data_IF_437189421967
#
_entry.id   IF_437189421967
#
_cell.length_a   1.000
_cell.length_b   1.000
_cell.length_c   1.000
_cell.angle_alpha   90.00
_cell.angle_beta   90.00
_cell.angle_gamma   90.00
#
_symmetry.space_group_name_H-M   'P 1'
#
loop_
_entity.id
_entity.type
_entity.pdbx_description
1 polymer ?
#
# COMPACT_ATOMS: atom_id res chain seq x y z
N UNK A 1 4.49 14.23 -5.79
CA UNK A 1 3.07 14.83 -5.37
C UNK A 1 2.90 15.70 -4.23
N UNK A 2 1.73 16.93 -4.56
CA UNK A 2 1.84 17.82 -2.98
C UNK A 2 1.54 17.15 -1.92
N UNK A 3 -0.13 16.57 -2.07
CA UNK A 3 -0.94 16.10 -0.71
C UNK A 3 0.78 15.18 0.25
N UNK A 4 1.56 14.59 0.10
CA UNK A 4 1.95 13.77 1.01
C UNK A 4 3.38 15.19 1.54
N UNK A 5 3.63 15.95 0.53
CA UNK A 5 4.82 16.84 0.93
C UNK A 5 4.04 17.94 1.88
N UNK A 6 2.28 18.16 1.71
CA UNK A 6 1.77 19.24 2.48
C UNK A 6 1.18 18.46 4.16
N UNK A 7 0.93 17.40 4.34
CA UNK A 7 0.81 16.06 5.48
C UNK A 7 2.41 16.27 5.93
N UNK A 8 3.42 16.23 5.33
CA UNK A 8 4.71 15.67 6.30
C UNK A 8 4.91 17.13 7.33
N UNK A 9 4.83 18.01 6.99
CA UNK A 9 5.14 18.88 7.81
C UNK A 9 4.11 18.90 9.24
N UNK A 10 3.57 18.49 9.40
CA UNK A 10 2.74 18.34 10.61
C UNK A 10 2.59 16.72 11.23
N UNK A 11 3.30 15.87 10.25
CA UNK A 11 4.27 14.54 11.09
C UNK A 11 5.20 14.56 11.38
N UNK A 12 6.20 15.76 11.40
CA UNK A 12 7.65 15.56 11.57
C UNK A 12 7.85 17.25 12.40
N UNK A 13 6.98 17.61 12.46
CA UNK A 13 7.05 19.63 12.82
C UNK A 13 5.54 20.06 13.23
N UNK A 14 5.70 21.49 13.34
CA UNK A 14 4.37 22.40 13.15
C UNK A 14 3.64 22.21 12.09
N UNK A 15 2.36 21.66 12.01
CA UNK A 15 1.67 21.60 11.04
C UNK A 15 1.40 23.22 10.25
N UNK A 16 1.38 24.51 11.17
CA UNK A 16 1.64 25.48 10.11
C UNK A 16 2.36 25.86 9.62
N UNK A 17 3.32 25.58 9.13
CA UNK A 17 4.80 24.86 7.74
C UNK A 17 3.67 25.07 6.82
N UNK A 18 3.08 24.28 6.42
CA UNK A 18 2.01 24.21 5.50
C UNK A 18 0.75 25.04 5.30
N UNK A 19 -0.30 25.65 6.35
CA UNK A 19 -0.69 26.78 6.45
C UNK A 19 -0.43 28.05 6.14
N UNK A 20 1.42 28.30 6.23
CA UNK A 20 2.26 29.42 5.95
C UNK A 20 2.62 29.37 4.73
N UNK A 21 2.64 28.19 3.70
CA UNK A 21 2.87 28.03 2.70
C UNK A 21 1.22 28.78 1.49
N UNK A 22 0.76 28.19 2.13
CA UNK A 22 -0.90 28.13 1.29
C UNK A 22 -1.34 29.83 1.48
N UNK A 23 -1.02 30.44 2.48
CA UNK A 23 -1.42 31.66 2.49
C UNK A 23 -0.30 32.81 1.73
N UNK A 24 0.84 32.21 2.01
CA UNK A 24 1.42 33.08 1.10
C UNK A 24 1.04 34.05 -0.14
N UNK A 25 1.93 35.54 0.14
CA UNK A 25 1.11 36.51 -1.03
C UNK A 25 1.83 36.94 -1.75
N UNK A 26 3.32 35.93 -1.90
CA UNK A 26 4.29 36.15 -3.17
C UNK A 26 4.74 34.98 -3.39
N UNK A 27 5.30 34.56 -4.53
CA UNK A 27 5.77 33.97 -5.16
C UNK A 27 7.30 33.38 -4.49
N UNK A 28 7.70 34.31 -4.03
CA UNK A 28 8.83 34.39 -3.78
C UNK A 28 9.04 33.29 -1.75
N UNK A 29 8.17 34.19 -0.54
CA UNK A 29 7.63 33.44 -0.09
C UNK A 29 7.08 32.09 -0.21
N UNK A 30 6.23 32.11 -0.81
CA UNK A 30 5.72 30.26 -1.23
C UNK A 30 6.86 29.62 -1.48
N UNK A 31 7.78 29.95 -2.62
CA UNK A 31 8.86 28.85 -2.89
C UNK A 31 9.79 29.24 -1.29
N UNK A 32 10.61 29.70 -0.74
CA UNK A 32 11.25 29.48 0.49
C UNK A 32 10.30 28.64 1.55
N UNK A 33 9.13 28.75 1.72
CA UNK A 33 7.83 27.94 2.82
C UNK A 33 8.01 26.33 2.01
N UNK A 34 7.68 26.46 1.01
CA UNK A 34 7.92 25.19 -0.34
C UNK A 34 9.15 24.20 0.37
N UNK A 35 9.82 25.35 0.03
CA UNK A 35 11.82 24.85 0.81
C UNK A 35 11.74 23.52 1.85
N UNK A 36 11.11 24.58 2.75
CA UNK A 36 10.88 23.88 3.97
C UNK A 36 10.17 22.38 4.53
N UNK A 37 8.82 22.77 3.46
CA UNK A 37 7.95 21.42 3.55
C UNK A 37 8.53 20.27 2.49
N UNK A 38 9.16 20.91 1.31
CA UNK A 38 10.11 19.94 0.63
C UNK A 38 11.41 18.79 1.34
N UNK A 39 11.81 19.54 3.02
CA UNK A 39 12.66 19.01 3.83
C UNK A 39 12.35 18.23 4.78
N UNK A 40 10.95 18.83 4.96
CA UNK A 40 10.33 17.56 5.77
C UNK A 40 9.57 16.66 5.34
N UNK A 41 9.41 16.52 4.40
CA UNK A 41 8.86 15.55 3.42
C UNK A 41 9.86 14.57 3.35
N UNK A 42 11.53 15.04 2.98
CA UNK A 42 12.42 14.11 2.50
C UNK A 42 12.68 13.67 3.93
N UNK A 43 12.64 14.55 5.52
CA UNK A 43 13.21 13.84 6.30
C UNK A 43 11.78 12.37 7.57
N UNK A 44 10.44 13.05 6.80
CA UNK A 44 9.49 12.06 6.88
C UNK A 44 9.81 10.64 5.88
N UNK A 45 10.17 10.58 4.62
CA UNK A 45 10.53 9.28 3.63
C UNK A 45 11.46 8.34 5.02
N UNK A 46 12.73 9.38 5.07
CA UNK A 46 13.80 8.72 5.83
C UNK A 46 13.39 8.35 6.98
N UNK A 47 12.59 8.66 8.00
CA UNK A 47 11.54 7.43 9.17
C UNK A 47 11.27 6.81 8.68
N UNK A 48 10.17 7.11 7.64
CA UNK A 48 9.17 5.79 7.12
C UNK A 48 10.13 4.60 6.53
N UNK A 49 11.02 4.57 5.66
CA UNK A 49 11.94 3.89 5.32
C UNK A 49 12.47 2.84 6.46
N UNK A 50 13.21 3.73 7.47
CA UNK A 50 14.40 3.58 8.34
C UNK A 50 13.02 2.36 9.74
N UNK A 51 11.72 2.93 10.04
CA UNK A 51 10.83 2.53 10.91
C UNK A 51 10.43 1.02 10.46
N UNK A 52 9.97 1.27 9.16
CA UNK A 52 9.59 -0.24 7.98
C UNK A 52 10.61 -1.37 8.17
N UNK A 53 11.63 -0.74 7.82
CA UNK A 53 12.68 -1.75 7.66
C UNK A 53 13.05 -2.76 9.41
N UNK A 54 12.87 -1.77 10.64
CA UNK A 54 13.03 -1.92 11.88
C UNK A 54 12.01 -2.94 12.09
N UNK A 55 10.62 -2.40 11.82
CA UNK A 55 9.47 -2.89 12.03
C UNK A 55 9.38 -4.54 11.27
N UNK A 56 9.55 -4.55 9.87
CA UNK A 56 9.98 -5.81 9.06
C UNK A 56 10.98 -7.08 10.04
N UNK A 57 12.26 -6.51 10.33
CA UNK A 57 13.06 -7.78 11.26
C UNK A 57 12.81 -7.82 12.47
N UNK A 58 11.32 -7.35 12.91
CA UNK A 58 10.79 -7.54 14.19
C UNK A 58 9.79 -8.55 13.82
N UNK A 59 9.26 -8.64 12.92
CA UNK A 59 8.11 -9.94 12.66
C UNK A 59 8.86 -10.82 12.32
N UNK A 60 10.06 -10.43 10.95
CA UNK A 60 10.55 -11.90 10.90
C UNK A 60 11.35 -12.35 11.65
N UNK A 61 12.31 -11.71 12.70
CA UNK A 61 12.55 -12.59 13.93
C UNK A 61 11.67 -13.56 14.73
N UNK A 62 10.26 -12.89 14.37
CA UNK A 62 9.40 -13.72 15.44
C UNK A 62 8.23 -15.03 15.03
N UNK A 63 8.80 -16.21 14.87
CA UNK A 63 7.90 -17.30 14.44
C UNK A 63 6.35 -17.35 14.36
N UNK A 64 6.32 -16.99 15.88
CA UNK A 64 4.61 -16.31 16.82
C UNK A 64 3.60 -15.48 15.83
N UNK A 65 4.72 -14.06 15.62
CA UNK A 65 3.91 -13.15 14.90
C UNK A 65 3.76 -13.52 13.39
N UNK A 66 4.49 -14.51 12.82
CA UNK A 66 4.58 -14.32 11.26
C UNK A 66 3.03 -15.43 11.20
N UNK A 67 2.61 -15.97 12.04
CA UNK A 67 1.34 -16.78 12.01
C UNK A 67 0.44 -16.92 12.41
N UNK A 68 0.05 -15.45 13.06
CA UNK A 68 -0.57 -14.44 13.44
C UNK A 68 -1.78 -13.98 12.86
N UNK A 69 -2.78 -13.66 13.18
CA UNK A 69 -3.89 -13.12 11.99
C UNK A 69 -3.80 -11.53 12.30
N UNK A 70 -3.01 -11.21 13.55
CA UNK A 70 -2.81 -9.84 13.58
C UNK A 70 -1.23 -8.98 13.02
N UNK A 71 -1.06 -7.96 12.92
CA UNK A 71 0.32 -7.29 13.47
C UNK A 71 0.85 -6.47 14.69
N UNK A 72 1.15 -6.57 15.41
CA UNK A 72 1.36 -5.55 16.66
C UNK A 72 2.52 -5.58 16.95
N UNK A 73 3.38 -4.28 16.52
CA UNK A 73 5.14 -3.88 16.95
C UNK A 73 5.10 -2.55 17.99
N UNK A 74 5.83 -3.04 18.81
CA UNK A 74 6.23 -1.37 19.51
C UNK A 74 7.77 -1.09 19.35
N UNK A 75 8.10 -0.12 19.29
CA UNK A 75 9.52 0.42 19.67
C UNK A 75 9.69 2.10 20.32
N UNK A 76 9.91 2.21 21.04
CA UNK A 76 10.63 3.08 22.23
C UNK A 76 10.76 4.92 21.04
N UNK A 77 11.82 3.76 20.38
CA UNK A 77 12.38 5.00 19.55
C UNK A 77 11.74 5.36 17.93
N UNK A 78 10.96 5.05 17.90
CA UNK A 78 10.01 5.33 16.31
C UNK A 78 9.08 6.41 16.20
N UNK A 79 9.56 7.15 14.86
CA UNK A 79 8.70 8.79 15.40
C UNK A 79 6.91 8.73 15.20
N UNK A 80 6.52 9.09 15.91
CA UNK A 80 4.89 9.29 16.48
C UNK A 80 4.45 9.46 15.20
N UNK A 81 4.79 10.31 14.55
CA UNK A 81 4.08 10.92 13.48
C UNK A 81 3.87 10.20 12.09
N UNK A 82 4.81 8.99 11.85
CA UNK A 82 4.97 8.05 11.14
C UNK A 82 4.67 7.02 11.49
N UNK A 83 4.47 6.28 12.45
CA UNK A 83 4.04 4.98 12.89
C UNK A 83 2.62 4.50 11.83
N UNK A 84 1.92 5.69 11.65
CA UNK A 84 0.53 5.03 10.84
C UNK A 84 0.85 5.12 9.20
N UNK A 85 1.95 5.68 9.13
CA UNK A 85 2.43 5.45 7.54
C UNK A 85 3.04 3.18 7.81
N UNK A 86 3.78 3.25 8.46
CA UNK A 86 4.19 2.15 8.55
C UNK A 86 3.35 1.14 8.51
N UNK A 87 2.10 1.40 9.74
CA UNK A 87 1.13 0.50 10.02
C UNK A 87 0.09 0.31 8.20
N UNK A 88 -0.19 1.44 7.84
CA UNK A 88 -0.13 1.06 5.95
C UNK A 88 0.19 0.56 5.50
N UNK A 89 2.04 0.37 5.40
CA UNK A 89 2.78 -0.43 4.71
C UNK A 89 2.51 -2.05 4.97
N UNK A 90 2.68 -1.89 6.12
CA UNK A 90 2.73 -3.83 7.08
C UNK A 90 1.16 -4.29 6.67
N UNK A 91 0.21 -3.48 6.91
CA UNK A 91 -1.57 -3.92 6.40
C UNK A 91 -1.33 -4.49 4.85
N UNK A 92 -0.17 -3.53 4.15
CA UNK A 92 -0.52 -4.02 2.87
C UNK A 92 0.77 -5.00 2.20
N UNK A 93 1.28 -5.13 3.14
CA UNK A 93 2.35 -6.16 2.99
C UNK A 93 1.77 -7.70 3.67
N UNK A 94 1.30 -7.83 4.90
CA UNK A 94 0.76 -9.05 5.40
C UNK A 94 -0.77 -8.89 5.41
N UNK A 95 -1.33 -8.18 5.00
CA UNK A 95 -2.61 -7.92 4.83
C UNK A 95 -3.80 -8.76 5.87
N UNK A 96 -3.15 -7.86 6.83
CA UNK A 96 -4.02 -8.33 8.48
C UNK A 96 -4.03 -7.70 9.23
N UNK A 97 -4.90 -6.89 9.93
CA UNK A 97 -5.07 -5.51 11.17
C UNK A 97 -3.68 -5.57 11.81
N UNK A 98 -3.13 -4.40 12.02
CA UNK A 98 -2.03 -4.02 11.93
C UNK A 98 -1.94 -2.79 13.20
N UNK A 99 -1.24 -2.60 14.04
CA UNK A 99 -0.75 -1.55 15.13
C UNK A 99 0.92 -1.51 15.13
N UNK A 100 1.41 -0.16 15.03
CA UNK A 100 2.72 0.45 15.05
C UNK A 100 2.63 0.98 16.21
N UNK A 101 3.41 0.93 17.30
CA UNK A 101 3.57 1.66 18.63
C UNK A 101 4.68 2.53 19.08
N UNK A 102 4.68 3.42 19.31
CA UNK A 102 6.28 3.96 19.48
C UNK A 102 5.79 4.73 21.53
N UNK A 103 6.69 4.96 21.94
CA UNK A 103 6.48 5.43 23.04
C UNK A 103 6.22 7.43 22.82
N UNK A 104 5.62 7.79 23.34
CA UNK A 104 4.75 9.32 23.64
C UNK A 104 4.40 9.44 25.49
N UNK A 105 4.47 10.48 26.13
CA UNK A 105 4.08 11.21 27.28
C UNK A 105 4.02 9.96 28.35
N UNK A 106 5.14 9.00 28.08
CA UNK A 106 4.95 7.78 29.67
C UNK A 106 4.10 6.71 29.19
N UNK A 107 3.63 7.12 27.64
CA UNK A 107 2.78 5.84 27.37
C UNK A 107 3.13 5.49 25.96
N UNK A 108 3.08 4.19 25.24
CA UNK A 108 2.57 4.21 24.31
C UNK A 108 1.66 4.38 23.07
N UNK A 109 1.86 5.21 22.19
CA UNK A 109 0.80 5.32 21.10
C UNK A 109 0.81 4.49 19.86
N UNK A 110 -0.16 4.02 19.61
CA UNK A 110 -0.41 3.33 18.62
C UNK A 110 -1.11 3.72 17.01
N UNK A 111 -0.98 3.21 16.40
CA UNK A 111 -2.24 3.51 15.30
C UNK A 111 -2.07 2.16 14.32
N UNK A 112 -3.47 2.16 14.41
CA UNK A 112 -4.15 1.15 13.99
C UNK A 112 -4.42 1.25 12.70
N UNK A 113 -4.74 -0.14 11.65
CA UNK A 113 -4.57 -0.51 10.44
C UNK A 113 -5.66 -1.74 9.93
N UNK A 114 -7.06 -1.41 9.67
CA UNK A 114 -7.87 -2.58 9.15
C UNK A 114 -7.18 -2.98 7.84
N UNK A 115 -7.82 -4.19 7.30
CA UNK A 115 -8.10 -4.78 6.04
C UNK A 115 -9.48 -4.35 5.28
N UNK A 116 -10.07 -4.37 4.22
CA UNK A 116 -11.22 -4.15 3.97
C UNK A 116 -12.26 -5.24 4.73
N UNK A 117 -13.16 -4.74 4.86
CA UNK A 117 -14.49 -5.38 5.47
C UNK A 117 -14.41 -6.04 6.79
N UNK A 118 -13.12 -5.56 7.49
CA UNK A 118 -13.08 -5.76 8.81
C UNK A 118 -13.14 -4.56 9.71
N UNK A 119 -13.83 -4.93 10.93
CA UNK A 119 -14.62 -3.77 11.28
C UNK A 119 -12.78 -3.74 13.00
N UNK A 120 -11.74 -2.85 12.50
CA UNK A 120 -10.72 -2.65 13.82
C UNK A 120 -11.89 -2.12 14.68
N UNK A 121 -12.64 -1.05 14.91
CA UNK A 121 -12.84 -0.56 16.11
C UNK A 121 -13.45 -1.17 16.91
N UNK A 122 -14.51 -1.75 16.53
CA UNK A 122 -14.84 -3.59 17.29
C UNK A 122 -14.40 -4.22 18.38
N UNK A 123 -13.11 -4.54 16.99
CA UNK A 123 -12.23 -5.46 18.10
C UNK A 123 -11.82 -4.61 19.02
N UNK A 124 -11.26 -3.18 18.81
CA UNK A 124 -10.46 -2.54 19.79
C UNK A 124 -11.47 -1.88 20.97
N UNK A 125 -12.59 -2.02 20.72
CA UNK A 125 -13.77 -2.08 22.13
C UNK A 125 -13.69 -3.08 23.07
N UNK A 126 -13.49 -4.49 21.98
CA UNK A 126 -13.30 -5.80 23.26
C UNK A 126 -12.12 -5.44 24.15
N UNK A 127 -10.76 -4.97 23.38
CA UNK A 127 -9.82 -4.97 24.61
C UNK A 127 -9.73 -3.64 25.13
N UNK A 128 -10.46 -2.69 25.34
CA UNK A 128 -10.54 -1.45 26.42
C UNK A 128 -10.54 -1.42 27.68
N UNK A 129 -10.29 -2.65 28.31
CA UNK A 129 -9.41 -3.17 29.46
C UNK A 129 -8.54 -2.78 29.77
N UNK A 130 -7.81 -2.81 28.48
CA UNK A 130 -5.79 -2.45 28.55
C UNK A 130 -5.55 -1.08 28.13
N UNK A 131 -6.28 -0.44 27.39
CA UNK A 131 -6.27 0.68 26.75
C UNK A 131 -6.58 2.02 27.73
N UNK A 132 -5.39 2.88 27.63
CA UNK A 132 -6.03 4.48 28.46
C UNK A 132 -6.78 4.78 27.68
N UNK A 133 -7.22 5.27 26.48
CA UNK A 133 -7.85 5.67 25.34
C UNK A 133 -7.89 5.09 24.12
N UNK A 134 -8.60 5.04 23.37
CA UNK A 134 -8.64 4.85 21.59
C UNK A 134 -9.49 5.29 20.81
N UNK A 135 -9.97 5.70 19.61
CA UNK A 135 -10.60 6.14 19.31
C UNK A 135 -10.28 6.53 17.54
N UNK A 136 -11.72 6.09 16.63
CA UNK A 136 -11.41 5.92 15.16
C UNK A 136 -12.29 5.38 14.34
N UNK A 137 -12.34 5.02 13.60
CA UNK A 137 -13.52 4.19 12.64
C UNK A 137 -12.64 2.76 12.01
N UNK A 138 -14.01 2.13 11.40
CA UNK A 138 -13.69 1.09 11.00
C UNK A 138 -12.38 0.50 10.07
N UNK A 139 -11.99 1.13 9.36
CA UNK A 139 -10.57 1.13 9.28
C UNK A 139 -9.00 1.63 9.25
N UNK A 140 -9.58 2.68 10.68
CA UNK A 140 -8.02 2.77 11.14
C UNK A 140 -8.76 3.78 12.39
N UNK A 141 -7.38 3.83 13.77
CA UNK A 141 -7.84 3.88 15.06
C UNK A 141 -6.40 4.45 15.59
N UNK A 142 -6.36 5.40 16.42
CA UNK A 142 -5.56 5.85 16.98
C UNK A 142 -5.77 5.39 18.62
N UNK A 143 -4.71 4.53 19.24
CA UNK A 143 -4.60 4.37 20.92
C UNK A 143 -3.98 5.14 21.84
N UNK A 144 -3.93 4.95 23.12
CA UNK A 144 -2.79 4.73 24.38
C UNK A 144 -3.04 3.75 25.18
N UNK A 145 -1.84 3.14 24.97
CA UNK A 145 -2.09 2.05 25.98
C UNK A 145 -0.73 2.33 27.19
N UNK A 146 -0.64 2.08 28.39
CA UNK A 146 0.55 1.74 29.32
C UNK A 146 1.91 0.53 28.77
N UNK A 147 2.75 0.97 28.75
CA UNK A 147 4.55 -0.16 28.30
C UNK A 147 4.07 -1.23 28.63
N UNK A 148 3.57 -1.44 30.19
CA UNK A 148 3.81 -2.71 30.78
C UNK A 148 2.37 -4.10 29.69
N UNK A 149 1.37 -3.37 29.57
CA UNK A 149 0.11 -3.95 29.12
C UNK A 149 0.63 -4.42 27.99
N UNK A 150 1.53 -3.93 26.80
CA UNK A 150 1.65 -4.08 25.54
C UNK A 150 1.75 -5.86 24.82
N UNK A 151 2.02 -6.60 26.10
CA UNK A 151 2.24 -7.97 25.96
C UNK A 151 0.88 -8.74 26.11
N UNK A 152 0.01 -8.44 27.26
CA UNK A 152 -1.42 -8.79 27.46
C UNK A 152 -2.55 -8.24 26.47
N UNK A 153 -1.81 -7.22 25.40
CA UNK A 153 -3.05 -6.39 24.71
C UNK A 153 -2.24 -7.27 23.14
N UNK A 154 -1.24 -7.48 23.05
CA UNK A 154 -0.76 -8.07 22.02
C UNK A 154 -1.33 -9.55 21.67
N UNK A 155 -2.03 -10.16 22.73
CA UNK A 155 -2.34 -11.38 22.90
C UNK A 155 -3.77 -11.13 22.95
N UNK A 156 -4.62 -10.35 23.78
CA UNK A 156 -6.05 -10.50 23.66
C UNK A 156 -6.51 -9.80 22.41
N UNK A 157 -6.05 -8.76 21.49
CA UNK A 157 -5.85 -8.30 20.11
C UNK A 157 -5.97 -9.31 19.33
N UNK A 158 -4.93 -10.83 19.66
CA UNK A 158 -4.97 -11.45 18.59
C UNK A 158 -6.44 -12.43 18.41
N UNK A 159 -6.39 -13.24 19.72
CA UNK A 159 -7.83 -13.75 20.00
C UNK A 159 -8.83 -13.16 19.79
N UNK A 160 -9.28 -11.64 20.14
CA UNK A 160 -10.26 -11.05 19.60
C UNK A 160 -10.06 -10.88 17.87
N UNK A 161 -9.53 -10.90 16.83
CA UNK A 161 -9.34 -10.94 15.77
C UNK A 161 -9.41 -12.32 14.97
N UNK A 162 -9.22 -12.75 15.64
CA UNK A 162 -8.38 -14.59 15.47
C UNK A 162 -9.93 -15.15 15.18
N UNK A 163 -10.48 -14.87 16.26
CA UNK A 163 -12.11 -15.12 16.54
C UNK A 163 -13.13 -14.65 15.34
N UNK A 164 -12.72 -13.09 14.81
CA UNK A 164 -13.64 -12.65 14.37
C UNK A 164 -13.76 -12.25 13.05
N UNK A 165 -12.29 -12.42 12.71
CA UNK A 165 -12.01 -12.04 10.79
C UNK A 165 -12.40 -13.47 10.35
N UNK A 166 -12.73 -13.04 9.23
CA UNK A 166 -13.03 -14.22 8.05
C UNK A 166 -11.94 -14.71 7.81
N UNK A 167 -11.67 -15.41 6.91
CA UNK A 167 -10.27 -15.95 6.54
C UNK A 167 -9.93 -15.44 5.30
N UNK A 168 -11.35 -15.16 4.59
CA UNK A 168 -11.58 -14.55 2.99
C UNK A 168 -11.05 -13.09 3.31
N UNK A 169 -10.78 -12.41 4.32
CA UNK A 169 -10.73 -11.34 4.44
C UNK A 169 -8.84 -11.23 4.74
N UNK A 170 -8.44 -11.80 5.14
CA UNK A 170 -6.94 -12.44 5.31
C UNK A 170 -6.39 -12.80 3.52
N UNK A 171 -7.20 -12.92 2.60
CA UNK A 171 -6.60 -13.00 1.46
C UNK A 171 -6.77 -11.75 0.74
N UNK A 172 -5.76 -11.16 0.18
CA UNK A 172 -5.50 -9.89 -0.75
C UNK A 172 -6.68 -10.04 -2.27
N UNK A 173 -7.64 -9.49 -1.84
CA UNK A 173 -8.36 -9.56 -3.52
C UNK A 173 -8.20 -8.64 -4.32
N UNK A 174 -8.40 -8.36 -5.72
CA UNK A 174 -8.54 -7.91 -6.67
C UNK A 174 -10.23 -8.05 -7.20
N UNK A 175 -10.89 -6.81 -7.34
CA UNK A 175 -12.66 -6.62 -7.76
C UNK A 175 -11.86 -6.54 -9.28
N UNK A 176 -12.38 -7.30 -10.02
CA UNK A 176 -11.57 -7.06 -11.41
C UNK A 176 -13.38 -6.47 -12.44
N UNK A 177 -13.28 -5.08 -12.80
CA UNK A 177 -14.07 -4.64 -13.60
C UNK A 177 -15.09 -5.59 -14.77
N UNK A 178 -13.97 -5.74 -15.18
CA UNK A 178 -14.26 -6.65 -17.09
C UNK A 178 -12.83 -7.77 -17.10
N UNK A 179 -13.46 -8.36 -18.00
CA UNK A 179 -12.43 -9.18 -18.89
C UNK A 179 -12.30 -8.54 -20.35
N UNK A 180 -11.10 -8.23 -20.55
CA UNK A 180 -10.78 -8.04 -22.10
C UNK A 180 -9.79 -8.92 -22.38
N UNK A 181 -9.79 -8.98 -24.20
CA UNK A 181 -9.17 -9.67 -24.78
C UNK A 181 -7.86 -8.54 -25.03
N UNK A 182 -6.57 -8.66 -25.45
CA UNK A 182 -5.46 -7.76 -25.51
C UNK A 182 -5.80 -6.86 -26.96
N UNK A 183 -6.82 -7.81 -27.91
CA UNK A 183 -6.88 -6.79 -29.27
C UNK A 183 -8.31 -6.22 -29.22
N UNK A 184 -8.95 -6.29 -27.98
CA UNK A 184 -9.81 -5.19 -27.37
C UNK A 184 -8.92 -4.16 -27.42
N UNK A 185 -8.23 -3.56 -26.80
CA UNK A 185 -7.35 -2.95 -26.56
C UNK A 185 -7.03 -2.27 -27.68
N UNK A 186 -7.16 -0.71 -27.32
CA UNK A 186 -7.32 0.34 -28.29
C UNK A 186 -6.76 1.78 -28.12
N UNK A 187 -6.53 2.41 -28.64
CA UNK A 187 -6.17 3.97 -28.47
C UNK A 187 -7.67 4.83 -28.36
N UNK A 188 -8.66 3.91 -29.48
CA UNK A 188 -10.16 4.34 -29.37
C UNK A 188 -10.60 4.33 -28.14
N UNK A 189 -10.48 3.04 -27.72
CA UNK A 189 -10.95 2.70 -26.23
C UNK A 189 -10.55 3.40 -25.06
N UNK A 190 -9.36 3.29 -25.10
CA UNK A 190 -8.36 4.40 -23.81
C UNK A 190 -9.21 5.55 -23.93
N UNK A 191 -9.30 6.29 -24.98
CA UNK A 191 -10.29 7.97 -25.11
C UNK A 191 -11.44 7.63 -24.07
N UNK A 192 -12.33 6.70 -24.37
CA UNK A 192 -13.20 6.16 -23.64
C UNK A 192 -13.45 6.43 -22.54
N UNK A 193 -12.19 5.60 -22.33
CA UNK A 193 -11.50 4.95 -20.47
C UNK A 193 -11.52 6.43 -19.57
N UNK A 194 -10.73 7.44 -20.54
CA UNK A 194 -10.21 8.27 -19.60
C UNK A 194 -11.26 9.41 -19.65
N UNK A 195 -12.37 9.46 -20.21
CA UNK A 195 -13.19 10.04 -19.47
C UNK A 195 -14.20 9.77 -18.54
N UNK A 196 -13.69 8.78 -17.97
CA UNK A 196 -14.09 8.52 -16.57
C UNK A 196 -13.39 9.04 -15.01
N UNK A 197 -12.15 9.65 -16.02
CA UNK A 197 -11.46 10.50 -14.66
C UNK A 197 -12.65 11.65 -13.98
N UNK A 198 -12.17 12.56 -12.81
CA UNK A 198 -10.45 11.93 -12.19
C UNK A 198 -10.98 10.32 -11.44
N UNK A 199 -9.59 9.48 -11.44
CA UNK A 199 -9.76 8.80 -10.53
C UNK A 199 -9.47 8.89 -9.64
N UNK A 200 -9.52 7.82 -8.49
CA UNK A 200 -9.26 8.13 -7.07
C UNK A 200 -10.24 7.26 -6.27
N UNK A 201 -9.78 7.71 -4.41
CA UNK A 201 -11.48 6.98 -3.64
C UNK A 201 -12.55 7.14 -4.19
N UNK A 202 -12.98 6.38 -4.07
CA UNK A 202 -14.86 6.09 -4.77
C UNK A 202 -14.74 6.17 -6.49
N UNK A 203 -13.51 6.18 -7.29
CA UNK A 203 -13.73 6.17 -8.53
C UNK A 203 -12.60 5.63 -9.04
N UNK A 204 -12.42 4.74 -8.60
CA UNK A 204 -10.91 3.87 -8.88
C UNK A 204 -10.46 3.55 -10.45
N UNK A 205 -9.63 3.47 -10.49
CA UNK A 205 -9.32 3.68 -12.29
C UNK A 205 -9.76 1.91 -12.27
N UNK A 206 -10.51 1.64 -13.76
CA UNK A 206 -11.18 -0.10 -13.82
C UNK A 206 -9.74 -1.15 -13.43
N UNK A 207 -9.80 -2.01 -13.20
CA UNK A 207 -9.18 -2.99 -13.19
C UNK A 207 -9.79 -4.13 -14.30
N UNK A 208 -8.48 -4.54 -15.42
CA UNK A 208 -8.89 -5.32 -16.40
C UNK A 208 -8.46 -6.73 -15.87
N UNK A 209 -8.92 -8.02 -16.54
CA UNK A 209 -8.19 -9.23 -16.38
C UNK A 209 -8.10 -9.04 -17.70
N UNK A 210 -7.13 -9.81 -18.16
CA UNK A 210 -6.73 -10.98 -19.71
C UNK A 210 -6.24 -12.53 -19.08
N UNK A 211 -6.99 -13.63 -19.92
CA UNK A 211 -6.55 -14.45 -19.47
C UNK A 211 -5.48 -15.45 -20.44
N UNK A 212 -4.82 -16.15 -19.80
CA UNK A 212 -4.32 -17.34 -20.71
C UNK A 212 -2.87 -16.35 -22.00
N UNK A 213 -2.45 -15.00 -20.89
CA UNK A 213 -1.37 -14.51 -21.97
C UNK A 213 -0.26 -15.17 -21.96
N UNK A 214 0.98 -14.66 -22.31
CA UNK A 214 2.18 -15.58 -22.99
C UNK A 214 2.81 -13.80 -22.78
N UNK A 215 4.44 -14.13 -22.39
CA UNK A 215 4.84 -13.53 -22.63
C UNK A 215 5.59 -13.59 -23.94
N UNK A 216 6.27 -12.51 -24.70
CA UNK A 216 6.49 -12.63 -25.92
C UNK A 216 8.39 -11.64 -25.42
N UNK A 217 9.16 -12.42 -25.93
CA UNK A 217 10.62 -12.31 -25.70
C UNK A 217 10.57 -12.69 -24.25
N UNK A 218 11.62 -12.33 -23.03
CA UNK A 218 12.00 -12.79 -21.79
C UNK A 218 11.46 -10.84 -21.31
N UNK A 219 11.05 -11.64 -20.14
CA UNK A 219 10.66 -10.47 -18.54
C UNK A 219 12.08 -10.29 -18.20
N UNK A 220 12.15 -9.06 -17.46
CA UNK A 220 12.70 -8.77 -16.84
C UNK A 220 12.95 -8.07 -15.64
N UNK A 221 13.66 -7.32 -14.70
CA UNK A 221 13.47 -6.60 -13.91
C UNK A 221 14.05 -5.33 -14.28
N UNK A 222 12.83 -4.01 -13.39
CA UNK A 222 12.65 -2.62 -13.97
C UNK A 222 13.11 -2.52 -12.48
N UNK A 223 14.59 -1.85 -12.07
CA UNK A 223 14.64 -1.44 -10.68
C UNK A 223 15.27 -2.96 -9.76
N UNK A 224 15.24 -2.62 -9.10
CA UNK A 224 14.78 -4.23 -8.15
C UNK A 224 13.99 -5.36 -7.86
N UNK A 225 13.26 -4.35 -8.19
CA UNK A 225 12.09 -5.38 -7.71
C UNK A 225 10.76 -5.33 -8.40
N UNK A 226 10.40 -4.52 -10.21
CA UNK A 226 9.42 -4.37 -10.47
C UNK A 226 9.79 -5.56 -11.71
N UNK A 227 8.56 -6.03 -12.09
CA UNK A 227 8.52 -6.85 -13.12
C UNK A 227 8.06 -5.99 -14.34
N UNK A 228 8.96 -6.30 -15.75
CA UNK A 228 8.89 -5.46 -16.89
C UNK A 228 9.16 -7.07 -17.91
N UNK A 229 7.42 -6.84 -18.67
CA UNK A 229 7.68 -7.36 -19.63
C UNK A 229 6.75 -7.19 -20.82
N UNK A 230 6.65 -7.95 -22.19
CA UNK A 230 5.46 -7.99 -23.50
C UNK A 230 4.89 -8.98 -22.76
N UNK A 231 3.62 -8.65 -23.58
CA UNK A 231 2.41 -9.77 -23.47
C UNK A 231 1.86 -9.85 -24.32
N UNK A 232 0.79 -11.17 -25.04
CA UNK A 232 0.06 -11.42 -26.24
C UNK A 232 -0.63 -12.53 -25.54
N UNK A 233 -1.86 -12.79 -25.94
CA UNK A 233 -2.70 -13.87 -26.88
C UNK A 233 -2.76 -14.33 -28.11
N UNK A 234 -2.21 -13.41 -28.91
CA UNK A 234 -2.67 -14.17 -30.42
C UNK A 234 -1.74 -14.38 -30.77
N UNK A 235 -0.74 -13.91 -30.75
CA UNK A 235 0.61 -13.83 -31.26
C UNK A 235 0.84 -12.24 -32.36
N UNK A 236 -0.59 -11.26 -32.19
CA UNK A 236 -0.69 -10.37 -33.69
C UNK A 236 -0.17 -9.27 -32.05
N UNK A 237 -1.42 -9.03 -31.19
CA UNK A 237 -1.52 -8.25 -30.16
C UNK A 237 -0.47 -8.07 -29.09
N UNK A 238 0.32 -7.34 -29.24
CA UNK A 238 1.62 -6.72 -27.83
C UNK A 238 1.35 -5.73 -27.15
N UNK A 239 1.56 -6.06 -25.77
CA UNK A 239 1.57 -4.78 -24.83
C UNK A 239 2.91 -4.96 -23.91
N UNK A 240 3.45 -4.19 -23.59
CA UNK A 240 4.37 -3.64 -22.72
C UNK A 240 3.51 -3.95 -21.48
N UNK A 241 3.89 -4.02 -20.04
CA UNK A 241 3.74 -3.95 -18.92
C UNK A 241 4.31 -3.46 -17.84
N UNK A 242 4.36 -3.11 -16.77
CA UNK A 242 4.90 -3.01 -15.98
C UNK A 242 4.33 -3.55 -14.47
N UNK A 243 4.87 -4.35 -13.86
CA UNK A 243 4.19 -4.69 -12.45
C UNK A 243 4.88 -4.41 -11.26
N UNK A 244 4.75 -4.21 -10.31
CA UNK A 244 5.64 -3.25 -8.96
C UNK A 244 5.54 -4.31 -8.27
N UNK A 245 6.41 -4.58 -7.75
CA UNK A 245 6.75 -5.70 -6.80
C UNK A 245 6.64 -7.12 -7.35
N UNK A 246 6.54 -7.82 -8.65
CA UNK A 246 5.79 -9.06 -9.32
C UNK A 246 7.16 -9.82 -9.61
N UNK A 247 8.75 -8.99 -8.92
CA UNK A 247 9.93 -9.87 -9.94
C UNK A 247 9.73 -11.13 -9.35
N UNK A 248 9.00 -11.63 -8.82
CA UNK A 248 9.45 -13.10 -8.09
C UNK A 248 8.42 -14.06 -9.20
N UNK A 249 7.64 -13.29 -9.95
CA UNK A 249 7.12 -14.22 -11.22
C UNK A 249 8.30 -14.68 -12.38
N UNK A 250 9.20 -13.57 -12.69
CA UNK A 250 10.37 -13.92 -13.60
C UNK A 250 10.74 -15.66 -13.93
N UNK A 251 10.91 -16.20 -12.66
CA UNK A 251 11.04 -17.95 -13.38
C UNK A 251 9.93 -18.53 -14.13
N UNK A 252 8.86 -18.24 -13.68
CA UNK A 252 7.78 -18.86 -14.15
C UNK A 252 7.34 -18.28 -15.67
N UNK A 253 7.34 -17.14 -15.45
CA UNK A 253 7.07 -16.28 -16.60
C UNK A 253 8.29 -16.89 -17.70
N UNK A 254 9.31 -16.54 -17.38
CA UNK A 254 10.62 -16.84 -18.71
C UNK A 254 10.54 -18.56 -18.98
N UNK A 255 10.13 -19.26 -17.99
CA UNK A 255 9.82 -20.73 -18.42
C UNK A 255 8.58 -21.19 -19.69
N UNK A 256 8.12 -19.82 -20.22
CA UNK A 256 7.06 -20.23 -20.92
C UNK A 256 5.75 -20.15 -20.52
N UNK A 257 5.10 -20.65 -19.68
CA UNK A 257 3.49 -20.70 -18.34
C UNK A 257 2.84 -19.57 -19.44
N UNK A 258 1.46 -19.98 -19.22
CA UNK A 258 0.57 -19.10 -19.55
C UNK A 258 0.21 -18.57 -17.81
N UNK A 259 -0.56 -17.85 -18.35
CA UNK A 259 -1.04 -17.02 -16.68
C UNK A 259 -1.96 -16.08 -17.14
N UNK A 260 -2.92 -15.56 -15.76
CA UNK A 260 -4.00 -14.40 -16.26
C UNK A 260 -3.23 -13.17 -15.88
N UNK A 261 -3.26 -12.17 -16.42
CA UNK A 261 -3.10 -11.04 -15.83
C UNK A 261 -4.28 -10.01 -15.22
N UNK A 262 -3.99 -9.17 -14.12
CA UNK A 262 -4.65 -7.75 -13.51
C UNK A 262 -4.41 -6.72 -13.46
N UNK A 263 -4.81 -6.01 -14.30
CA UNK A 263 -4.15 -4.67 -14.88
C UNK A 263 -4.62 -3.67 -15.04
N UNK A 264 -4.61 -2.45 -14.83
CA UNK A 264 -5.03 -0.93 -15.53
C UNK A 264 -4.33 -0.51 -16.73
N UNK A 265 -4.77 -0.01 -17.56
CA UNK A 265 -4.56 0.45 -18.83
C UNK A 265 -3.72 1.92 -18.61
N UNK A 266 -2.59 2.54 -19.11
CA UNK A 266 -1.79 3.37 -18.99
C UNK A 266 -1.60 4.17 -20.06
N UNK A 267 -1.27 5.45 -20.36
CA UNK A 267 0.02 5.98 -21.32
C UNK A 267 1.24 5.81 -20.90
N UNK A 268 2.22 5.23 -21.58
CA UNK A 268 3.46 5.56 -20.92
C UNK A 268 4.16 6.58 -22.25
N UNK A 269 4.68 8.02 -22.17
CA UNK A 269 5.28 8.46 -22.90
C UNK A 269 7.11 8.72 -22.53
N UNK A 270 7.32 8.60 -23.98
CA UNK A 270 9.03 8.08 -23.71
C UNK A 270 9.76 8.84 -25.18
N UNK A 271 10.07 9.38 -24.77
CA UNK A 271 11.14 10.54 -25.74
C UNK A 271 9.87 10.89 -27.27
N UNK A 272 9.18 11.63 -26.67
CA UNK A 272 7.80 12.55 -27.49
C UNK A 272 7.02 10.96 -28.04
N UNK A 273 7.03 9.70 -28.00
CA UNK A 273 6.30 8.73 -28.56
C UNK A 273 5.17 8.29 -27.12
N UNK A 274 4.04 8.47 -27.47
CA UNK A 274 3.44 8.42 -26.12
C UNK A 274 2.59 6.50 -26.86
N UNK A 275 2.41 5.48 -25.97
CA UNK A 275 1.76 4.12 -26.57
C UNK A 275 1.22 3.32 -24.85
N UNK A 276 -0.07 2.68 -25.08
CA UNK A 276 -0.58 1.88 -24.02
C UNK A 276 0.15 1.33 -23.56
N UNK A 277 0.61 1.20 -21.89
CA UNK A 277 0.96 0.01 -21.31
C UNK A 277 0.33 -0.49 -19.91
N UNK A 278 0.03 -1.61 -19.57
CA UNK A 278 -0.33 -2.56 -18.97
C UNK A 278 0.46 -2.15 -17.61
N UNK A 279 -0.35 -1.27 -16.38
CA UNK A 279 0.30 -1.67 -15.53
C UNK A 279 -0.55 -2.62 -14.63
N UNK A 280 0.03 -3.86 -14.34
CA UNK A 280 -0.01 -4.96 -13.83
C UNK A 280 -0.19 -5.06 -12.11
N UNK A 281 -1.55 -5.67 -11.84
CA UNK A 281 -1.87 -5.53 -10.47
C UNK A 281 -2.13 -6.63 -9.30
N UNK A 282 -1.88 -8.01 -10.75
CA UNK A 282 -1.30 -9.23 -10.05
C UNK A 282 -1.28 -10.20 -11.45
N UNK A 283 -1.10 -11.28 -11.04
CA UNK A 283 -0.42 -12.55 -11.58
C UNK A 283 -1.17 -13.39 -11.44
N UNK A 284 -1.62 -14.55 -12.12
CA UNK A 284 -2.07 -15.87 -11.30
C UNK A 284 -1.88 -17.18 -12.65
N UNK A 285 -0.85 -17.46 -12.23
CA UNK A 285 -0.71 -19.25 -13.34
C UNK A 285 -1.87 -20.13 -13.07
N UNK A 286 -2.26 -20.51 -14.14
CA UNK A 286 -2.98 -21.92 -13.71
C UNK A 286 -2.15 -22.83 -13.16
N UNK A 287 -2.75 -23.41 -12.04
CA UNK A 287 -2.34 -24.28 -11.61
C UNK A 287 -1.88 -25.71 -12.63
N UNK A 288 -0.72 -26.05 -12.63
CA UNK A 288 -0.72 -27.40 -13.19
C UNK A 288 -0.85 -28.36 -12.49
N UNK A 289 -1.91 -29.34 -13.25
CA UNK A 289 -2.20 -29.91 -12.63
C UNK A 289 -1.72 -31.35 -12.11
#
# INVERSE_FOLDING_TARGET
>A
TIGPRINAAGRIDDAKHAVNLLIADTDAIAFEKGEVINLKNTERKEHDRNITEQALALIDADAELIGRKTTVVYNAQWHKGVIGIVASRLTEKYYRPTIVMTQSNGYAAGSARSVLGFDLYEALLECGDLLEQFGGHKYAAGLTIKTENIPAFQQKFEEVVARTIPEELLIQSISIDAELKLDQISAKFYRILKQFEPFGPQNMAPIFVSRNVYTYGSASTAGEKHLKMSVHQDNKTYFNCIGFGLSEYLPSINNGMAFDICYTIEENTWMNKTALQLNIKGIRFSATS
#
